data_IF_319179366929
#
_entry.id   IF_319179366929
#
_cell.length_a   1.000
_cell.length_b   1.000
_cell.length_c   1.000
_cell.angle_alpha   90.00
_cell.angle_beta   90.00
_cell.angle_gamma   90.00
#
_symmetry.space_group_name_H-M   'P 1'
#
loop_
_entity.id
_entity.type
_entity.pdbx_description
1 polymer ?
#
# COMPACT_ATOMS: atom_id res chain seq x y z
N UNK A 1 -10.55 40.47 3.45
CA UNK A 1 -9.71 39.06 4.37
C UNK A 1 -11.19 37.82 4.04
N UNK A 2 -10.04 36.60 2.81
CA UNK A 2 -11.14 35.39 2.88
C UNK A 2 -9.57 34.35 3.04
N UNK A 3 -9.73 33.66 4.00
CA UNK A 3 -9.81 32.19 3.86
C UNK A 3 -8.60 31.60 2.76
N UNK A 4 -7.73 31.55 3.62
CA UNK A 4 -6.40 30.08 2.86
C UNK A 4 -6.67 28.78 3.45
N UNK A 5 -7.82 28.13 2.23
CA UNK A 5 -7.83 27.13 2.40
C UNK A 5 -6.62 25.97 2.42
N UNK A 6 -6.18 25.56 3.14
CA UNK A 6 -4.38 24.65 3.50
C UNK A 6 -5.22 23.34 2.61
N UNK A 7 -4.83 22.70 1.50
CA UNK A 7 -5.16 22.05 0.91
C UNK A 7 -4.11 20.54 1.38
N UNK A 8 -4.38 19.78 2.66
CA UNK A 8 -4.00 19.41 3.59
C UNK A 8 -4.87 17.88 2.65
N UNK A 9 -4.29 17.31 1.79
CA UNK A 9 -4.22 16.27 1.00
C UNK A 9 -3.58 15.19 0.58
N UNK A 10 -2.81 14.32 1.60
CA UNK A 10 -1.60 13.69 1.64
C UNK A 10 -1.88 12.42 2.25
N UNK A 11 -3.19 11.89 2.93
CA UNK A 11 -3.23 10.70 3.59
C UNK A 11 -4.40 10.02 3.16
N UNK A 12 -5.14 10.89 2.85
CA UNK A 12 -6.77 10.35 2.60
C UNK A 12 -6.82 9.08 0.71
N UNK A 13 -5.78 9.98 0.21
CA UNK A 13 -5.78 8.74 -1.18
C UNK A 13 -5.44 7.59 -1.37
N UNK A 14 -4.95 6.94 0.05
CA UNK A 14 -4.73 5.66 -0.08
C UNK A 14 -6.26 4.44 0.23
N UNK A 15 -6.80 5.54 0.86
CA UNK A 15 -8.71 4.57 1.28
C UNK A 15 -9.48 4.57 0.30
N UNK A 16 -9.32 5.49 -0.51
CA UNK A 16 -10.22 6.09 -1.57
C UNK A 16 -10.16 5.21 -2.91
N UNK A 17 -9.14 5.29 -2.81
CA UNK A 17 -8.57 4.07 -4.46
C UNK A 17 -8.90 2.71 -4.50
N UNK A 18 -9.79 1.94 -3.31
CA UNK A 18 -10.29 0.46 -3.37
C UNK A 18 -11.83 0.31 -3.83
N UNK A 19 -12.62 1.52 -4.28
CA UNK A 19 -14.19 1.24 -4.11
C UNK A 19 -14.64 1.70 -5.28
N UNK A 20 -14.37 1.13 -6.80
CA UNK A 20 -14.58 1.52 -8.03
C UNK A 20 -14.15 0.23 -9.07
N UNK A 21 -15.32 -0.37 -9.36
CA UNK A 21 -15.46 -1.41 -10.44
C UNK A 21 -15.25 -1.17 -11.91
N UNK A 22 -14.73 -1.84 -12.63
CA UNK A 22 -14.24 -1.81 -13.94
C UNK A 22 -12.81 -1.10 -14.06
N UNK A 23 -12.66 -0.47 -13.20
CA UNK A 23 -11.17 0.22 -12.43
C UNK A 23 -10.38 -1.02 -11.65
N UNK A 24 -11.43 -1.83 -11.01
CA UNK A 24 -10.86 -3.07 -10.03
C UNK A 24 -9.99 -3.61 -11.13
N UNK A 25 -9.64 -4.00 -11.62
CA UNK A 25 -8.35 -4.93 -12.06
C UNK A 25 -7.49 -3.78 -11.96
N UNK A 26 -7.46 -2.96 -12.45
CA UNK A 26 -6.33 -1.36 -12.41
C UNK A 26 -6.21 -1.05 -11.02
N UNK A 27 -7.08 -1.24 -9.99
CA UNK A 27 -6.88 -0.47 -8.53
C UNK A 27 -6.61 -1.77 -8.18
N UNK A 28 -6.91 -3.15 -8.18
CA UNK A 28 -5.94 -4.33 -7.76
C UNK A 28 -4.71 -4.19 -8.09
N UNK A 29 -4.08 -3.93 -9.14
CA UNK A 29 -3.04 -3.93 -9.77
C UNK A 29 -2.26 -2.30 -8.58
N UNK A 30 -2.65 -1.54 -8.84
CA UNK A 30 -2.15 -0.32 -8.00
C UNK A 30 -1.71 -0.86 -6.24
N UNK A 31 -3.29 -1.44 -6.07
CA UNK A 31 -3.41 -1.81 -4.69
C UNK A 31 -2.08 -2.46 -4.05
N UNK A 32 -1.91 -3.72 -5.25
CA UNK A 32 -0.60 -4.77 -5.25
C UNK A 32 0.41 -4.26 -5.39
N UNK A 33 0.66 -3.06 -5.83
CA UNK A 33 1.86 -2.44 -6.08
C UNK A 33 2.11 -1.60 -4.72
N UNK A 34 0.74 -0.90 -4.25
CA UNK A 34 1.02 -0.13 -2.58
C UNK A 34 1.64 -1.18 -1.56
N UNK A 35 0.75 -2.47 -1.49
CA UNK A 35 0.83 -3.01 -0.63
C UNK A 35 2.17 -4.29 -0.53
N UNK A 36 2.69 -4.41 -1.52
CA UNK A 36 4.41 -4.70 -1.72
C UNK A 36 4.85 -3.39 -0.95
N UNK A 37 5.15 -2.30 -1.65
CA UNK A 37 6.10 -1.01 -1.47
C UNK A 37 5.99 -0.91 0.04
N UNK A 38 4.88 -1.35 0.72
CA UNK A 38 4.56 -1.71 2.50
C UNK A 38 4.99 -2.31 2.65
N UNK A 39 5.25 -3.73 2.25
CA UNK A 39 6.06 -4.79 2.96
C UNK A 39 7.70 -4.68 2.84
N UNK A 40 8.05 -4.24 1.28
CA UNK A 40 9.82 -3.56 1.65
C UNK A 40 9.85 -2.19 2.70
N UNK A 41 9.03 -0.89 2.72
CA UNK A 41 9.47 0.09 3.54
C UNK A 41 9.12 -0.31 4.83
N UNK A 42 8.53 -0.54 5.47
CA UNK A 42 8.27 -0.89 6.61
C UNK A 42 9.20 -1.22 7.39
N UNK A 43 10.06 -2.82 7.27
CA UNK A 43 11.49 -3.02 7.66
C UNK A 43 12.67 -2.27 7.45
N UNK A 44 12.03 -1.69 6.01
CA UNK A 44 12.93 -1.07 5.75
C UNK A 44 14.21 0.21 6.53
N UNK A 45 12.48 0.77 7.10
CA UNK A 45 12.57 1.82 7.56
C UNK A 45 12.36 2.16 9.25
N UNK A 46 12.49 0.55 9.61
CA UNK A 46 12.49 0.21 11.08
C UNK A 46 11.16 0.55 11.47
N UNK A 47 9.55 0.65 11.16
CA UNK A 47 8.76 1.05 11.62
C UNK A 47 8.61 -0.37 12.07
N UNK A 48 7.81 0.11 13.80
CA UNK A 48 7.41 -0.74 14.50
C UNK A 48 6.04 -1.46 13.98
N UNK A 49 6.11 -2.80 13.47
CA UNK A 49 5.37 -3.73 13.33
C UNK A 49 4.68 -4.53 13.85
N UNK A 50 4.03 -4.80 14.53
CA UNK A 50 3.32 -6.12 15.57
C UNK A 50 3.32 -7.34 14.50
N UNK A 51 3.83 -8.61 15.01
CA UNK A 51 3.82 -9.88 14.12
C UNK A 51 2.68 -10.41 13.40
N UNK A 52 1.01 -9.59 13.98
CA UNK A 52 0.23 -9.81 13.36
C UNK A 52 -0.15 -9.10 12.15
N UNK A 53 0.02 -7.46 12.74
CA UNK A 53 0.31 -6.22 11.71
C UNK A 53 0.54 -6.79 10.21
N UNK A 54 2.31 -7.90 10.67
CA UNK A 54 2.26 -8.24 9.36
C UNK A 54 2.35 -9.01 8.50
N UNK A 55 1.73 -10.96 9.16
CA UNK A 55 0.95 -11.18 8.87
C UNK A 55 -0.53 -11.09 8.10
N UNK A 56 -0.97 -9.55 8.49
CA UNK A 56 -2.64 -8.74 8.03
C UNK A 56 -1.62 -8.19 6.78
N UNK A 57 -1.25 -7.94 6.83
CA UNK A 57 -0.45 -7.28 5.40
C UNK A 57 -0.57 -8.44 4.32
N UNK A 58 0.95 -9.79 4.60
CA UNK A 58 1.05 -10.46 3.95
C UNK A 58 -0.28 -11.63 3.39
N UNK A 59 -0.91 -11.67 4.03
CA UNK A 59 -2.91 -11.97 4.08
C UNK A 59 -3.36 -11.39 2.68
N UNK A 60 -3.24 -10.13 2.92
CA UNK A 60 -3.86 -8.58 2.05
C UNK A 60 -3.45 -8.74 0.76
N UNK A 61 -1.96 -9.08 0.62
CA UNK A 61 -1.18 -9.29 -0.57
C UNK A 61 -1.93 -10.02 -1.25
N UNK A 62 -1.46 -11.44 -0.47
CA UNK A 62 -1.94 -12.98 -0.99
C UNK A 62 -3.66 -12.72 -1.55
N UNK A 63 -4.09 -12.18 -1.15
CA UNK A 63 -5.73 -11.85 -1.13
C UNK A 63 -5.69 -11.37 -3.29
N UNK A 64 -5.13 -10.02 -2.87
CA UNK A 64 -5.12 -9.06 -4.00
C UNK A 64 -4.35 -9.99 -5.47
N UNK A 65 -3.34 -10.96 -4.76
CA UNK A 65 -2.93 -11.34 -5.95
C UNK A 65 -3.61 -12.25 -6.50
N UNK A 66 -4.73 -13.33 -5.74
CA UNK A 66 -5.43 -14.24 -6.40
C UNK A 66 -7.02 -13.29 -7.22
N UNK A 67 -6.59 -11.84 -7.19
CA UNK A 67 -8.02 -11.20 -7.30
C UNK A 67 -7.85 -10.49 -9.12
N UNK A 68 -6.02 -10.35 -9.33
CA UNK A 68 -5.60 -9.88 -10.24
C UNK A 68 -5.48 -11.03 -11.24
N UNK A 69 -5.89 -11.38 -12.64
CA UNK A 69 -5.92 -12.30 -13.36
C UNK A 69 -4.57 -12.21 -14.05
N UNK A 70 -3.13 -12.36 -13.91
CA UNK A 70 -2.00 -12.29 -13.70
C UNK A 70 -1.08 -13.46 -14.23
N UNK A 71 -0.04 -13.25 -14.46
CA UNK A 71 0.99 -14.67 -14.89
C UNK A 71 1.38 -14.49 -13.74
N UNK A 72 2.55 -14.98 -13.15
CA UNK A 72 3.45 -15.26 -12.20
C UNK A 72 4.57 -14.13 -12.23
N UNK A 73 5.05 -14.05 -13.88
CA UNK A 73 5.94 -12.70 -14.12
C UNK A 73 5.39 -11.28 -14.21
N UNK A 74 4.10 -11.07 -14.24
CA UNK A 74 3.62 -9.90 -14.18
C UNK A 74 3.49 -9.79 -12.66
N UNK A 75 3.61 -10.68 -11.41
CA UNK A 75 3.82 -10.51 -10.09
C UNK A 75 4.55 -10.00 -9.92
N UNK A 76 5.67 -11.13 -10.49
CA UNK A 76 7.31 -11.20 -10.22
C UNK A 76 7.31 -8.89 -10.37
N UNK A 77 6.92 -8.73 -11.50
CA UNK A 77 7.21 -7.50 -11.78
C UNK A 77 6.41 -6.21 -10.98
N UNK A 78 5.44 -6.86 -10.71
CA UNK A 78 4.84 -5.40 -9.53
C UNK A 78 5.11 -5.62 -8.38
N UNK A 79 5.83 -6.89 -7.99
CA UNK A 79 7.05 -7.08 -6.71
C UNK A 79 8.01 -6.35 -6.70
N UNK A 80 8.69 -6.47 -7.72
CA UNK A 80 10.35 -6.01 -8.02
C UNK A 80 9.83 -4.39 -8.08
N UNK A 81 9.01 -3.68 -8.83
CA UNK A 81 8.53 -2.27 -8.89
C UNK A 81 8.24 -1.66 -7.39
N UNK A 82 7.16 -2.20 -6.73
CA UNK A 82 7.15 -2.39 -5.18
C UNK A 82 8.45 -2.43 -4.49
N UNK A 83 9.70 -2.78 -4.31
CA UNK A 83 10.62 -2.95 -3.99
C UNK A 83 11.45 -1.84 -4.19
N UNK A 84 11.54 -1.21 -5.73
CA UNK A 84 12.71 -0.20 -6.32
C UNK A 84 11.59 0.86 -5.87
N UNK A 85 10.57 1.40 -5.75
CA UNK A 85 9.62 2.54 -5.26
C UNK A 85 9.53 2.55 -3.61
N UNK A 86 10.53 1.39 -2.49
CA UNK A 86 10.52 1.72 -1.31
C UNK A 86 11.62 1.94 -1.18
N UNK A 87 12.52 1.76 -1.99
CA UNK A 87 14.30 2.14 -2.14
C UNK A 87 14.96 3.58 -2.58
N UNK A 88 13.75 4.22 -3.53
CA UNK A 88 13.74 5.37 -4.60
C UNK A 88 14.15 6.54 -3.80
N UNK A 89 13.69 6.90 -2.78
CA UNK A 89 13.76 8.13 -1.92
C UNK A 89 14.21 7.23 -0.86
N UNK A 90 14.56 6.67 0.12
CA UNK A 90 14.31 6.06 1.37
C UNK A 90 14.09 6.97 2.18
N UNK A 91 14.71 8.54 2.42
CA UNK A 91 14.32 9.57 3.75
C UNK A 91 12.84 9.53 3.63
N UNK A 92 12.63 10.10 2.28
CA UNK A 92 10.62 10.32 2.05
C UNK A 92 10.56 9.29 2.25
N UNK A 93 10.33 7.85 2.20
CA UNK A 93 9.47 7.30 1.99
C UNK A 93 9.50 6.98 3.78
N UNK A 94 10.10 7.14 4.50
CA UNK A 94 10.74 6.29 6.26
C UNK A 94 9.82 7.93 6.62
N UNK A 95 9.75 8.93 6.31
CA UNK A 95 9.00 10.13 6.52
C UNK A 95 7.62 9.56 6.76
N UNK A 96 7.33 9.17 5.51
CA UNK A 96 5.75 8.93 4.94
C UNK A 96 5.32 7.49 5.69
N UNK A 97 5.98 6.54 5.37
CA UNK A 97 5.68 5.28 5.91
C UNK A 97 5.75 5.14 7.97
N UNK A 98 6.87 5.91 8.33
CA UNK A 98 6.74 5.72 9.66
C UNK A 98 5.27 6.61 10.42
N UNK A 99 4.97 7.76 9.75
CA UNK A 99 3.72 8.12 10.30
C UNK A 99 2.71 7.96 9.86
N UNK A 100 2.22 7.33 8.67
CA UNK A 100 1.29 6.73 8.67
C UNK A 100 1.19 5.04 8.65
N UNK A 101 2.52 4.29 8.37
CA UNK A 101 1.88 2.62 8.34
C UNK A 101 1.59 1.74 9.75
N UNK A 102 1.76 2.37 10.99
CA UNK A 102 0.57 1.97 11.98
C UNK A 102 -0.78 2.17 11.94
N UNK A 103 -1.13 3.25 11.48
CA UNK A 103 -2.55 3.29 11.30
C UNK A 103 -3.19 2.34 10.17
N UNK A 104 -2.28 2.50 8.96
CA UNK A 104 -2.35 1.63 7.67
C UNK A 104 -2.82 0.25 7.95
N UNK A 105 -1.87 0.12 8.90
CA UNK A 105 -1.39 -1.88 9.01
C UNK A 105 -2.95 -2.18 9.80
N UNK A 106 -3.37 -1.34 10.56
CA UNK A 106 -4.33 -1.45 11.69
C UNK A 106 -5.84 -1.72 10.68
N UNK A 107 -5.75 -0.56 9.57
CA UNK A 107 -7.20 -0.20 9.25
C UNK A 107 -7.02 -1.18 7.83
N UNK A 108 -5.70 -1.67 7.76
CA UNK A 108 -5.97 -3.06 6.73
C UNK A 108 -6.72 -3.76 6.92
N UNK A 109 -8.06 -4.22 5.83
CA UNK A 109 -9.11 -5.36 5.87
C UNK A 109 -8.61 -6.74 6.04
N UNK A 110 -9.49 -7.54 6.66
CA UNK A 110 -8.47 -9.08 6.52
C UNK A 110 -8.94 -9.80 5.42
N UNK A 111 -9.66 -8.80 4.43
CA UNK A 111 -9.93 -8.74 3.07
C UNK A 111 -10.49 -7.72 2.35
N UNK A 112 -9.89 -7.65 1.27
CA UNK A 112 -10.20 -6.53 0.88
C UNK A 112 -11.51 -7.02 -0.20
N UNK A 113 -12.39 -5.93 0.13
CA UNK A 113 -13.71 -6.66 -0.61
C UNK A 113 -14.15 -6.51 -2.06
N UNK A 114 -14.40 -7.06 -2.63
CA UNK A 114 -14.84 -6.74 -4.31
C UNK A 114 -15.51 -5.58 -5.13
#
# INVERSE_FOLDING_TARGET
>A
MSGRIVATIAAASIVVALAASARAQTDWRMTLGILYTLSYAIPACGVKATPEQMRKLERTIAHAEGKVNMSRAELHEIRRKGEVEARKDTRRMCETIGRDAPRLLDDLPDRLQD
#
